data_IF_906371581826
#
_entry.id   IF_906371581826
#
_cell.length_a   1.000
_cell.length_b   1.000
_cell.length_c   1.000
_cell.angle_alpha   90.00
_cell.angle_beta   90.00
_cell.angle_gamma   90.00
#
_symmetry.space_group_name_H-M   'P 1'
#
loop_
_entity.id
_entity.type
_entity.pdbx_description
1 polymer ?
#
# COMPACT_ATOMS: atom_id res chain seq x y z
N UNK A 1 -8.75 20.84 33.36
CA UNK A 1 -8.95 19.60 32.28
C UNK A 1 -7.43 18.89 32.42
N UNK A 2 -7.75 17.59 32.96
CA UNK A 2 -6.74 16.85 32.99
C UNK A 2 -6.30 15.98 31.89
N UNK A 3 -4.75 15.86 31.89
CA UNK A 3 -4.70 15.63 30.64
C UNK A 3 -3.95 13.88 30.27
N UNK A 4 -5.08 13.75 29.47
CA UNK A 4 -5.07 12.23 28.86
C UNK A 4 -4.20 11.51 27.80
N UNK A 5 -3.35 12.34 27.61
CA UNK A 5 -2.30 12.44 26.21
C UNK A 5 -1.79 11.30 26.83
N UNK A 6 -1.40 11.43 28.04
CA UNK A 6 0.29 10.28 28.14
C UNK A 6 0.00 8.79 28.95
N UNK A 7 -1.67 8.85 29.18
CA UNK A 7 -2.24 6.94 29.23
C UNK A 7 -2.53 6.65 28.15
N UNK A 8 -3.24 7.26 27.26
CA UNK A 8 -3.37 6.83 26.00
C UNK A 8 -2.53 6.13 24.98
N UNK A 9 -1.22 6.84 25.01
CA UNK A 9 -0.21 6.85 24.31
C UNK A 9 0.70 5.50 24.89
N UNK A 10 0.80 6.08 26.41
CA UNK A 10 1.50 4.49 26.80
C UNK A 10 0.83 3.30 26.69
N UNK A 11 -0.69 3.12 26.45
CA UNK A 11 -1.47 2.17 26.37
C UNK A 11 -0.79 0.92 25.01
N UNK A 12 -1.22 2.31 24.08
CA UNK A 12 -1.20 1.81 22.45
C UNK A 12 1.00 1.18 22.21
N UNK A 13 1.63 1.97 22.86
CA UNK A 13 2.67 1.22 23.11
C UNK A 13 2.85 0.23 23.97
N UNK A 14 2.54 -0.23 24.89
CA UNK A 14 2.16 -0.95 25.61
C UNK A 14 1.54 -2.54 24.70
N UNK A 15 0.43 -2.20 23.89
CA UNK A 15 -0.36 -3.36 23.44
C UNK A 15 0.67 -3.61 22.36
N UNK A 16 0.75 -2.57 21.54
CA UNK A 16 1.99 -2.66 20.42
C UNK A 16 2.78 -3.87 20.18
N UNK A 17 3.89 -3.35 21.34
CA UNK A 17 4.79 -3.85 21.85
C UNK A 17 4.67 -5.54 22.28
N UNK A 18 3.62 -5.91 22.57
CA UNK A 18 3.23 -7.12 23.04
C UNK A 18 3.06 -7.95 21.55
N UNK A 19 2.55 -7.20 20.74
CA UNK A 19 2.18 -8.04 19.07
C UNK A 19 3.48 -8.38 18.47
N UNK A 20 4.50 -7.55 18.72
CA UNK A 20 5.77 -8.09 18.36
C UNK A 20 6.19 -8.94 18.49
N UNK A 21 7.15 -9.77 17.89
CA UNK A 21 7.46 -11.24 17.41
C UNK A 21 9.09 -11.19 16.89
N UNK A 22 9.68 -12.13 17.54
CA UNK A 22 11.34 -12.66 16.29
C UNK A 22 11.92 -11.17 15.87
N UNK A 23 12.31 -10.86 15.30
CA UNK A 23 13.58 -9.58 14.54
C UNK A 23 12.72 -8.03 14.55
N UNK A 24 10.95 -8.45 14.70
CA UNK A 24 10.66 -6.85 15.14
C UNK A 24 10.79 -6.43 16.68
N UNK A 25 10.82 -7.63 17.76
CA UNK A 25 10.37 -7.59 18.95
C UNK A 25 12.19 -7.23 19.29
N UNK A 26 13.10 -8.26 18.59
CA UNK A 26 14.56 -7.62 19.44
C UNK A 26 14.92 -6.48 18.58
N UNK A 27 14.52 -5.79 17.81
CA UNK A 27 14.75 -4.34 17.30
C UNK A 27 14.47 -3.32 18.26
N UNK A 28 12.80 -3.65 18.88
CA UNK A 28 12.39 -2.75 19.99
C UNK A 28 13.10 -2.73 20.98
N UNK A 29 13.85 -4.03 21.56
CA UNK A 29 14.93 -4.34 23.16
C UNK A 29 16.11 -3.67 22.64
N UNK A 30 16.74 -3.91 21.32
CA UNK A 30 17.68 -3.01 21.15
C UNK A 30 18.08 -1.46 21.10
N UNK A 31 16.66 -0.86 20.93
CA UNK A 31 16.44 0.78 21.09
C UNK A 31 16.95 1.53 22.37
N UNK A 32 17.31 2.37 21.92
CA UNK A 32 18.21 3.28 23.27
C UNK A 32 17.04 3.80 24.65
N UNK A 33 17.50 3.94 26.01
CA UNK A 33 16.59 4.00 26.60
C UNK A 33 15.62 5.22 26.63
N UNK A 34 14.70 5.83 26.45
CA UNK A 34 14.24 7.14 26.09
C UNK A 34 13.96 7.66 24.95
N UNK A 35 14.79 6.39 23.72
CA UNK A 35 14.34 7.16 22.60
C UNK A 35 13.10 7.17 21.69
N UNK A 36 11.84 6.34 22.90
CA UNK A 36 10.99 6.83 22.74
C UNK A 36 9.98 7.30 23.23
N UNK A 37 9.32 8.35 23.25
CA UNK A 37 9.13 9.23 24.09
C UNK A 37 6.97 8.91 23.92
N UNK A 38 6.67 8.30 23.03
CA UNK A 38 5.31 7.50 22.75
C UNK A 38 4.94 6.77 21.97
N UNK A 39 3.50 6.58 21.49
CA UNK A 39 3.36 5.71 20.18
C UNK A 39 3.60 6.35 18.70
N UNK A 40 3.29 8.19 18.54
CA UNK A 40 3.58 8.25 17.40
C UNK A 40 4.97 8.18 17.08
N UNK A 41 6.08 8.01 17.55
CA UNK A 41 7.51 7.82 17.59
C UNK A 41 7.70 6.46 17.18
N UNK A 42 7.03 5.66 18.57
CA UNK A 42 7.46 4.08 18.12
C UNK A 42 7.15 3.40 16.68
N UNK A 43 5.11 4.08 16.69
CA UNK A 43 4.97 4.12 14.96
C UNK A 43 5.96 4.30 13.98
N UNK A 44 6.28 5.57 13.62
CA UNK A 44 7.26 5.96 12.68
C UNK A 44 8.62 5.35 12.47
N UNK A 45 9.30 4.86 13.87
CA UNK A 45 10.39 4.27 13.64
C UNK A 45 10.45 2.61 13.53
N UNK A 46 9.11 1.74 13.74
CA UNK A 46 8.67 0.67 13.52
C UNK A 46 8.51 0.96 11.87
N UNK A 47 7.90 2.04 11.21
CA UNK A 47 7.49 2.07 9.75
C UNK A 47 8.82 2.41 9.19
N UNK A 48 9.74 3.08 9.30
CA UNK A 48 11.36 3.37 9.15
C UNK A 48 11.87 1.82 9.01
N UNK A 49 11.87 1.00 10.26
CA UNK A 49 12.68 0.00 10.34
C UNK A 49 12.17 -1.07 9.55
N UNK A 50 10.72 -1.31 9.31
CA UNK A 50 9.83 -2.47 8.47
C UNK A 50 9.31 -1.91 7.58
N UNK A 51 9.17 -0.87 7.14
CA UNK A 51 8.10 -0.42 6.09
C UNK A 51 8.70 0.60 5.11
N UNK A 52 10.00 1.50 5.52
CA UNK A 52 10.19 2.67 5.18
C UNK A 52 11.23 2.52 3.67
N UNK A 53 11.54 0.86 3.51
CA UNK A 53 12.21 0.51 2.31
C UNK A 53 11.13 0.00 0.89
N UNK A 54 9.90 0.15 1.44
CA UNK A 54 8.69 -0.12 -0.24
C UNK A 54 8.79 1.57 -1.19
N UNK A 55 9.44 1.38 -1.91
CA UNK A 55 9.27 1.99 -2.91
C UNK A 55 7.89 2.97 -2.90
N UNK A 56 8.07 3.97 -3.06
CA UNK A 56 6.82 4.60 -3.46
C UNK A 56 6.74 4.79 -4.92
N UNK A 57 5.43 4.55 -4.71
CA UNK A 57 5.01 3.52 -6.69
C UNK A 57 4.44 5.04 -7.19
N UNK A 58 4.52 6.03 -7.88
CA UNK A 58 4.23 7.02 -8.57
C UNK A 58 2.51 7.06 -9.81
N UNK A 59 1.66 7.89 -9.82
CA UNK A 59 0.64 7.44 -11.00
C UNK A 59 1.04 6.88 -12.01
N UNK A 60 2.14 7.76 -12.43
CA UNK A 60 2.52 7.37 -14.22
C UNK A 60 3.40 6.04 -13.79
N UNK A 61 3.91 5.45 -12.90
CA UNK A 61 4.65 4.21 -12.98
C UNK A 61 3.03 3.03 -12.77
N UNK A 62 2.05 3.07 -11.85
CA UNK A 62 1.02 2.61 -11.42
C UNK A 62 0.48 2.25 -13.27
N UNK A 63 0.04 3.97 -13.17
CA UNK A 63 -0.60 3.62 -15.16
C UNK A 63 -0.05 3.04 -16.20
N UNK A 64 1.28 3.18 -16.12
CA UNK A 64 2.21 2.56 -17.21
C UNK A 64 2.78 0.87 -17.02
N UNK A 65 1.91 0.53 -16.02
CA UNK A 65 2.20 -1.12 -15.53
C UNK A 65 1.15 -2.07 -17.45
N UNK A 66 1.81 -2.76 -17.43
CA UNK A 66 1.10 -4.01 -18.57
C UNK A 66 1.43 -5.33 -17.62
N UNK A 67 0.46 -6.06 -18.45
CA UNK A 67 0.54 -7.46 -18.63
C UNK A 67 2.12 -7.69 -19.61
N UNK A 68 3.02 -8.88 -18.10
CA UNK A 68 4.05 -9.12 -19.62
C UNK A 68 3.31 -10.62 -20.03
N UNK A 69 4.16 -10.40 -21.37
CA UNK A 69 3.56 -11.79 -22.95
C UNK A 69 3.05 -12.97 -22.31
N UNK A 70 4.29 -13.49 -21.15
CA UNK A 70 3.95 -14.82 -20.86
C UNK A 70 2.94 -15.32 -19.28
N UNK A 71 2.37 -13.64 -19.01
CA UNK A 71 2.04 -13.59 -17.54
C UNK A 71 0.48 -13.73 -18.00
N UNK A 72 0.19 -14.64 -16.57
CA UNK A 72 -1.14 -14.79 -16.67
C UNK A 72 -2.03 -13.70 -16.21
N UNK A 73 -3.05 -13.29 -16.49
CA UNK A 73 -4.05 -11.98 -16.41
C UNK A 73 -4.04 -11.96 -14.83
N UNK A 74 -4.04 -12.98 -14.02
CA UNK A 74 -4.61 -12.73 -12.82
C UNK A 74 -3.23 -12.37 -12.08
N UNK A 75 -2.18 -12.78 -12.43
CA UNK A 75 -0.71 -12.39 -12.36
C UNK A 75 -0.67 -11.11 -12.34
N UNK A 76 -0.99 -10.76 -12.91
CA UNK A 76 -0.66 -9.43 -13.68
C UNK A 76 -1.49 -8.15 -12.80
N UNK A 77 -3.18 -8.65 -12.52
CA UNK A 77 -3.95 -8.33 -11.65
C UNK A 77 -3.43 -7.86 -10.41
N UNK A 78 -2.87 -9.05 -10.11
CA UNK A 78 -2.13 -8.96 -8.32
C UNK A 78 -0.76 -8.29 -8.61
N UNK A 79 0.06 -8.32 -9.64
CA UNK A 79 0.86 -7.40 -9.27
C UNK A 79 0.09 -5.77 -9.36
N UNK A 80 -0.37 -5.70 -10.24
CA UNK A 80 -1.03 -4.01 -10.42
C UNK A 80 -1.42 -3.76 -8.67
N UNK A 81 -2.71 -4.59 -7.98
CA UNK A 81 -3.01 -4.31 -7.54
C UNK A 81 -1.81 -4.26 -6.06
N UNK A 82 -0.85 -4.95 -5.72
CA UNK A 82 0.14 -4.80 -4.88
C UNK A 82 0.98 -3.63 -5.10
N UNK A 83 1.43 -3.04 -6.48
CA UNK A 83 1.82 -2.21 -6.59
C UNK A 83 0.90 -0.80 -6.40
N UNK A 84 -0.44 -1.03 -6.54
CA UNK A 84 -1.10 -0.10 -5.86
C UNK A 84 -1.51 0.37 -4.66
N UNK A 85 -1.29 -0.48 -3.82
CA UNK A 85 -0.58 -0.25 -2.34
C UNK A 85 0.70 0.76 -1.91
N UNK A 86 1.38 0.56 -2.72
CA UNK A 86 2.55 1.46 -2.81
C UNK A 86 2.19 3.14 -3.28
N UNK A 87 1.19 3.63 -3.92
CA UNK A 87 0.84 4.50 -4.63
C UNK A 87 0.37 5.55 -3.76
N UNK A 88 0.60 6.56 -3.11
CA UNK A 88 0.27 7.56 -2.11
C UNK A 88 -0.99 7.93 -2.40
N UNK A 89 -1.36 8.29 -4.34
CA UNK A 89 -2.49 9.29 -4.50
C UNK A 89 -3.57 7.49 -4.35
N UNK A 90 -4.79 8.38 -4.44
CA UNK A 90 -5.86 7.45 -3.80
C UNK A 90 -6.88 7.33 -5.55
N UNK A 91 -6.67 5.89 -5.93
CA UNK A 91 -7.63 5.62 -6.75
C UNK A 91 -9.15 5.75 -6.69
N UNK A 92 -9.95 6.11 -7.42
CA UNK A 92 -11.25 5.09 -7.27
C UNK A 92 -11.21 4.34 -7.92
N UNK A 93 -12.39 3.30 -8.14
CA UNK A 93 -12.37 2.07 -8.69
C UNK A 93 -12.66 2.43 -10.14
N UNK A 94 -13.53 2.96 -10.44
CA UNK A 94 -13.37 2.75 -11.66
C UNK A 94 -12.50 3.12 -12.32
N UNK A 95 -11.61 4.39 -12.22
CA UNK A 95 -10.62 4.60 -12.54
C UNK A 95 -9.30 3.31 -12.52
N UNK A 96 -9.33 2.50 -11.50
CA UNK A 96 -8.37 1.00 -10.92
C UNK A 96 -9.05 0.24 -11.84
N UNK A 97 -9.98 0.05 -12.50
CA UNK A 97 -10.42 -1.03 -13.41
C UNK A 97 -10.13 -0.83 -14.87
N UNK A 98 -10.19 1.38 -15.19
CA UNK A 98 -9.51 1.47 -16.40
C UNK A 98 -8.33 0.81 -16.26
N UNK A 99 -7.54 1.36 -15.81
CA UNK A 99 -6.22 1.05 -15.76
C UNK A 99 -5.48 0.00 -15.64
N UNK A 100 -6.01 -1.32 -15.46
CA UNK A 100 -5.98 -2.29 -15.27
C UNK A 100 -6.20 -3.12 -16.80
N UNK A 101 -7.46 -2.58 -16.76
CA UNK A 101 -8.04 -3.23 -18.40
C UNK A 101 -6.81 -2.89 -19.67
N UNK A 102 -6.43 -1.12 -19.35
CA UNK A 102 -5.68 -0.91 -20.48
C UNK A 102 -4.21 -1.42 -19.84
N UNK A 103 -4.17 -2.09 -19.05
CA UNK A 103 -2.38 -2.85 -19.14
C UNK A 103 -2.70 -4.55 -19.73
N UNK A 104 -3.81 -4.91 -19.90
CA UNK A 104 -4.26 -5.88 -20.20
C UNK A 104 -4.01 -6.72 -21.53
N UNK A 105 -3.19 -7.39 -22.09
CA UNK A 105 -3.09 -8.43 -23.06
C UNK A 105 -3.98 -9.49 -23.36
N UNK A 106 -4.84 -9.23 -24.83
CA UNK A 106 -5.50 -10.26 -25.32
C UNK A 106 -7.50 -9.51 -25.14
N UNK A 107 -8.25 -11.00 -24.97
CA UNK A 107 -9.58 -10.69 -25.21
C UNK A 107 -10.18 -9.88 -24.03
N UNK A 108 -9.40 -9.54 -22.95
CA UNK A 108 -10.17 -8.85 -21.78
C UNK A 108 -10.22 -7.63 -21.92
N UNK A 109 -8.99 -6.85 -22.76
CA UNK A 109 -8.77 -5.76 -23.25
C UNK A 109 -9.68 -5.04 -24.62
N UNK A 110 -10.30 -6.45 -25.09
CA UNK A 110 -10.78 -6.03 -26.76
C UNK A 110 -12.16 -5.87 -25.80
N UNK A 111 -12.83 -6.78 -24.76
CA UNK A 111 -14.33 -6.97 -24.30
C UNK A 111 -14.29 -5.44 -23.48
N UNK A 112 -13.27 -4.77 -22.94
CA UNK A 112 -13.44 -4.00 -21.95
C UNK A 112 -13.46 -2.47 -22.78
N UNK A 113 -13.29 -2.33 -23.83
CA UNK A 113 -13.26 -1.22 -25.29
C UNK A 113 -14.68 -1.35 -25.37
N UNK A 114 -15.41 -2.60 -26.21
CA UNK A 114 -16.55 -2.50 -26.43
C UNK A 114 -17.54 -2.48 -25.40
N UNK A 115 -17.01 -2.80 -23.90
CA UNK A 115 -18.35 -2.00 -22.74
C UNK A 115 -18.19 -0.93 -22.72
N UNK A 116 -17.30 0.18 -23.54
CA UNK A 116 -17.58 1.71 -23.23
C UNK A 116 -18.49 2.36 -24.17
N UNK A 117 -19.57 2.95 -23.75
CA UNK A 117 -20.55 3.70 -24.19
C UNK A 117 -20.41 4.50 -25.44
N UNK A 118 -19.52 5.00 -25.79
CA UNK A 118 -18.99 6.60 -26.30
C UNK A 118 -18.69 6.07 -27.65
N UNK A 119 -19.02 4.89 -28.84
CA UNK A 119 -18.11 5.25 -30.02
C UNK A 119 -19.41 4.56 -31.13
N UNK A 120 -21.05 5.26 -30.83
CA UNK A 120 -22.12 5.41 -31.88
C UNK A 120 -22.30 6.85 -31.88
N UNK A 121 -21.81 8.36 -32.06
CA UNK A 121 -22.25 9.55 -32.64
C UNK A 121 -21.27 9.84 -34.54
N UNK A 122 -21.79 8.89 -35.09
CA UNK A 122 -21.57 9.34 -36.30
C UNK A 122 -22.46 10.13 -37.08
#
# INVERSE_FOLDING_TARGET
MCNNAGTYDDHLVKQFVRLLKGNAFDWYTDLEAGSIDGWEQLEQEFLNRFYSTRRTVSMVELTNSRQWKEEPVIDYINRWRNLSLNCKDRLSEASAIKDVSKGCIGVFAIFSKESSPNLLKN
#
